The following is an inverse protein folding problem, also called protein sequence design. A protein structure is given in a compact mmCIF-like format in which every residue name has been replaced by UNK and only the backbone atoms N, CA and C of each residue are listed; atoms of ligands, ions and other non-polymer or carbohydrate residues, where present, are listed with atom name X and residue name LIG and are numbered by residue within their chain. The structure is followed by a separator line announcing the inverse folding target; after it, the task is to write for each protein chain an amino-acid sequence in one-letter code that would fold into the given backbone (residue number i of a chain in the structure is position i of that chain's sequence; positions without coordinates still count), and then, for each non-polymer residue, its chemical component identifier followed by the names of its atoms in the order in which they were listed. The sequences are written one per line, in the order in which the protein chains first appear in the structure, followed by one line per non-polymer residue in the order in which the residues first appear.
data_IF_844548683107
#
_entry.id   IF_844548683107
#
_cell.length_a   1.000
_cell.length_b   1.000
_cell.length_c   1.000
_cell.angle_alpha   90.00
_cell.angle_beta   90.00
_cell.angle_gamma   90.00
#
_symmetry.space_group_name_H-M   'P 1'
#
loop_
_entity.id
_entity.type
_entity.pdbx_description
1 polymer ?
#
# COMPACT_ATOMS: atom_id res chain seq x y z
N UNK A 1 -13.48 47.01 53.16
CA UNK A 1 -12.45 46.32 52.58
C UNK A 1 -12.28 45.14 52.33
N UNK A 2 -12.07 44.88 50.90
CA UNK A 2 -11.57 43.58 50.49
C UNK A 2 -12.22 42.14 50.83
N UNK A 3 -13.32 41.87 49.37
CA UNK A 3 -13.78 40.47 49.62
C UNK A 3 -12.55 39.74 48.23
N UNK A 4 -12.56 38.46 48.07
CA UNK A 4 -12.32 37.56 47.08
C UNK A 4 -10.73 36.83 46.76
N UNK A 5 -10.49 35.58 46.73
CA UNK A 5 -9.60 35.42 45.66
C UNK A 5 -8.35 34.82 46.56
N UNK A 6 -8.23 33.62 46.78
CA UNK A 6 -7.41 32.66 47.55
C UNK A 6 -7.51 31.19 47.17
N UNK A 7 -9.10 30.70 47.03
CA UNK A 7 -9.23 29.12 46.85
C UNK A 7 -9.39 28.87 45.77
N UNK A 8 -8.96 28.82 44.70
CA UNK A 8 -8.80 28.46 43.15
C UNK A 8 -7.97 27.92 42.94
N UNK A 9 -7.13 27.32 43.31
CA UNK A 9 -6.34 26.10 42.66
C UNK A 9 -5.73 24.84 43.01
N UNK A 10 -6.88 23.69 43.45
CA UNK A 10 -6.77 22.52 43.57
C UNK A 10 -8.07 22.13 42.90
N UNK A 11 -7.82 22.03 41.56
CA UNK A 11 -8.36 21.04 40.51
C UNK A 11 -7.14 20.27 40.06
N UNK A 12 -6.91 19.16 40.82
CA UNK A 12 -5.95 17.91 40.22
C UNK A 12 -6.41 16.61 39.69
N UNK A 13 -7.86 16.65 39.32
CA UNK A 13 -9.16 15.69 39.48
C UNK A 13 -9.73 15.55 38.06
N UNK A 14 -10.06 16.83 37.34
CA UNK A 14 -10.74 16.10 36.10
C UNK A 14 -9.52 16.05 34.83
N UNK A 15 -9.52 14.83 34.52
CA UNK A 15 -8.96 14.28 33.52
C UNK A 15 -9.94 14.63 32.35
N UNK A 16 -9.79 15.50 31.85
CA UNK A 16 -10.52 16.43 30.31
C UNK A 16 -10.05 15.16 29.45
N UNK A 17 -11.03 14.52 29.81
CA UNK A 17 -10.81 13.02 28.52
C UNK A 17 -11.31 14.09 26.75
N UNK A 18 -10.55 14.75 26.64
CA UNK A 18 -10.44 15.19 25.02
C UNK A 18 -10.73 13.95 24.15
N UNK A 19 -11.54 14.79 23.14
CA UNK A 19 -12.12 13.86 21.88
C UNK A 19 -10.86 13.30 21.23
N UNK A 20 -9.82 14.51 21.32
CA UNK A 20 -8.38 14.01 20.74
C UNK A 20 -7.04 13.17 21.49
N UNK A 21 -6.66 12.19 20.97
CA UNK A 21 -5.42 11.35 21.44
C UNK A 21 -4.11 11.60 22.12
N UNK A 22 -4.02 12.85 21.32
CA UNK A 22 -2.40 13.49 21.47
C UNK A 22 -2.54 14.66 22.69
N UNK A 23 -3.41 14.46 24.06
CA UNK A 23 -2.69 15.14 25.16
C UNK A 23 -2.41 14.19 26.46
N UNK A 24 -2.56 13.13 26.01
CA UNK A 24 -1.61 12.47 27.07
C UNK A 24 -0.20 11.61 26.53
N UNK A 25 0.88 11.85 27.48
CA UNK A 25 2.11 10.97 27.10
C UNK A 25 2.20 9.65 27.05
N UNK A 26 1.02 9.37 27.47
CA UNK A 26 1.45 7.47 27.41
C UNK A 26 0.55 7.07 26.24
N UNK A 27 -0.71 7.87 25.92
CA UNK A 27 -1.44 7.45 24.61
C UNK A 27 -0.55 8.02 23.67
N UNK A 28 0.43 8.98 23.29
CA UNK A 28 1.30 9.20 22.56
C UNK A 28 2.39 8.20 22.23
N UNK A 29 2.73 7.35 23.68
CA UNK A 29 3.48 6.39 23.11
C UNK A 29 3.11 5.26 22.63
N UNK A 30 2.21 4.77 23.11
CA UNK A 30 0.67 3.64 22.42
C UNK A 30 0.74 4.10 20.95
N UNK A 31 0.16 4.73 20.47
CA UNK A 31 0.13 5.38 19.35
C UNK A 31 1.58 5.78 18.19
N UNK A 32 2.33 6.25 18.71
CA UNK A 32 3.50 5.89 18.52
C UNK A 32 4.24 4.38 18.15
N UNK A 33 3.66 3.76 18.36
CA UNK A 33 4.34 1.93 18.48
C UNK A 33 2.84 1.21 17.49
N UNK A 34 1.72 2.10 17.84
CA UNK A 34 0.95 1.39 16.66
C UNK A 34 1.39 1.65 15.27
N UNK A 35 1.60 3.14 14.98
CA UNK A 35 1.54 3.49 13.85
C UNK A 35 3.27 3.14 12.93
N UNK A 36 4.29 2.47 14.41
CA UNK A 36 5.30 1.94 13.41
C UNK A 36 5.21 0.48 13.15
N UNK A 37 3.75 -0.01 13.74
CA UNK A 37 3.32 -1.32 12.89
C UNK A 37 3.01 -1.11 11.68
N UNK A 38 2.10 -0.20 11.49
CA UNK A 38 1.41 0.02 10.05
C UNK A 38 2.40 -0.03 9.16
N UNK A 39 3.07 1.20 9.67
CA UNK A 39 4.31 1.59 8.20
C UNK A 39 5.59 0.18 8.27
N UNK A 40 5.71 -0.75 9.39
CA UNK A 40 5.79 -2.27 8.75
C UNK A 40 5.42 -3.16 8.35
N UNK A 41 3.78 -3.27 8.43
CA UNK A 41 3.67 -3.74 7.37
C UNK A 41 3.78 -3.16 5.92
N UNK A 42 2.95 -1.88 5.98
CA UNK A 42 3.44 -1.01 4.80
C UNK A 42 4.59 -1.43 3.65
N UNK A 43 5.56 -1.08 4.32
CA UNK A 43 7.17 -1.55 4.07
C UNK A 43 7.41 -2.78 3.41
N UNK A 44 7.02 -3.88 4.12
CA UNK A 44 6.78 -5.25 3.94
C UNK A 44 5.74 -5.82 2.57
N UNK A 45 4.75 -4.93 2.47
CA UNK A 45 3.74 -5.17 1.60
C UNK A 45 4.58 -4.73 0.02
N UNK A 46 4.90 -3.51 0.34
CA UNK A 46 5.63 -2.71 -0.80
C UNK A 46 6.82 -3.78 -1.24
N UNK A 47 7.85 -4.15 -0.37
CA UNK A 47 8.68 -4.64 -0.71
C UNK A 47 8.98 -6.27 -1.70
N UNK A 48 7.79 -7.07 -1.00
CA UNK A 48 7.26 -8.45 -1.50
C UNK A 48 6.55 -7.79 -3.17
N UNK A 49 5.55 -7.13 -3.08
CA UNK A 49 4.94 -6.16 -4.76
C UNK A 49 5.72 -5.87 -5.56
N UNK A 50 7.16 -5.38 -4.69
CA UNK A 50 8.04 -4.85 -5.53
C UNK A 50 9.32 -5.98 -6.61
N UNK A 51 9.38 -6.95 -5.34
CA UNK A 51 10.05 -8.40 -5.81
C UNK A 51 9.15 -9.09 -6.38
N UNK A 52 8.01 -9.40 -6.67
CA UNK A 52 7.28 -9.91 -7.58
C UNK A 52 6.82 -9.19 -9.12
N UNK A 53 7.21 -7.70 -9.09
CA UNK A 53 7.31 -6.67 -10.17
C UNK A 53 8.57 -7.44 -11.33
N UNK A 54 9.74 -7.14 -9.98
CA UNK A 54 11.20 -7.25 -10.60
C UNK A 54 10.91 -8.87 -11.56
N UNK A 55 10.49 -9.77 -10.33
CA UNK A 55 10.60 -11.02 -10.79
C UNK A 55 9.98 -11.35 -12.29
N UNK A 56 8.79 -10.99 -12.03
CA UNK A 56 7.58 -10.76 -13.57
C UNK A 56 8.45 -9.54 -14.70
N UNK A 57 8.96 -8.68 -14.61
CA UNK A 57 9.85 -8.34 -15.61
C UNK A 57 10.68 -8.83 -16.09
N UNK A 58 12.08 -9.75 -14.84
CA UNK A 58 12.96 -10.57 -15.42
C UNK A 58 12.79 -11.71 -15.85
N UNK A 59 11.51 -12.31 -16.03
CA UNK A 59 10.45 -13.85 -16.44
C UNK A 59 10.22 -13.61 -17.58
N UNK A 60 9.88 -12.10 -18.01
CA UNK A 60 9.61 -11.28 -19.70
C UNK A 60 10.86 -11.28 -20.31
N UNK A 61 11.60 -10.60 -20.07
CA UNK A 61 12.83 -10.65 -20.58
C UNK A 61 13.52 -12.00 -21.21
N UNK A 62 13.87 -12.93 -20.09
CA UNK A 62 14.63 -14.20 -20.57
C UNK A 62 13.54 -14.91 -21.51
N UNK A 63 12.47 -14.66 -21.52
CA UNK A 63 11.29 -15.52 -22.23
C UNK A 63 11.27 -14.69 -23.72
N UNK A 64 11.43 -13.45 -23.81
CA UNK A 64 11.35 -12.80 -25.09
C UNK A 64 12.68 -12.98 -25.70
N UNK A 65 13.72 -13.50 -25.13
CA UNK A 65 15.52 -13.26 -25.69
C UNK A 65 15.15 -14.55 -26.19
N UNK A 66 14.95 -16.30 -25.40
CA UNK A 66 14.41 -17.77 -26.30
C UNK A 66 13.89 -17.40 -27.39
N UNK A 67 12.85 -16.58 -27.34
CA UNK A 67 12.10 -16.43 -28.79
C UNK A 67 13.03 -15.85 -29.44
N UNK A 68 13.56 -15.10 -29.32
CA UNK A 68 14.38 -14.19 -30.68
C UNK A 68 15.16 -15.11 -31.19
N UNK A 69 15.82 -16.22 -30.17
CA UNK A 69 16.82 -16.94 -30.28
C UNK A 69 16.32 -17.78 -31.62
N UNK A 70 15.09 -18.45 -31.12
CA UNK A 70 14.61 -19.48 -31.75
C UNK A 70 13.89 -18.85 -32.86
N UNK A 71 13.42 -17.73 -33.50
CA UNK A 71 13.34 -16.75 -34.58
C UNK A 71 14.64 -16.85 -35.17
N UNK A 72 15.75 -16.07 -34.85
CA UNK A 72 17.08 -15.98 -35.72
C UNK A 72 17.32 -17.48 -35.97
N UNK A 73 17.14 -18.69 -35.53
CA UNK A 73 17.56 -19.63 -35.88
C UNK A 73 16.56 -20.63 -37.11
N UNK A 74 15.44 -19.92 -36.83
CA UNK A 74 14.30 -20.41 -38.43
C UNK A 74 14.57 -19.68 -39.21
N UNK A 75 14.66 -18.60 -39.20
CA UNK A 75 15.29 -17.53 -40.29
C UNK A 75 16.55 -17.90 -41.09
N UNK A 76 17.68 -18.06 -40.33
CA UNK A 76 18.76 -18.71 -40.72
C UNK A 76 18.42 -20.08 -41.22
N UNK A 77 17.62 -20.98 -40.77
CA UNK A 77 17.28 -22.30 -41.39
C UNK A 77 16.55 -22.04 -42.66
N UNK A 78 16.06 -21.36 -43.19
CA UNK A 78 14.37 -21.29 -43.76
C UNK A 78 15.14 -21.68 -45.24
N UNK A 79 15.03 -22.08 -46.07
CA UNK A 79 14.87 -22.12 -47.70
C UNK A 79 14.94 -21.32 -48.61
N UNK A 80 14.05 -20.71 -48.59
CA UNK A 80 13.43 -19.80 -49.32
C UNK A 80 12.63 -18.21 -49.01
N UNK A 81 12.94 -17.22 -49.50
CA UNK A 81 12.27 -15.98 -48.83
C UNK A 81 10.74 -16.14 -48.35
N UNK A 82 10.14 -16.48 -48.94
CA UNK A 82 8.39 -16.93 -48.46
C UNK A 82 8.96 -17.76 -47.10
N UNK A 83 9.34 -18.63 -46.85
CA UNK A 83 9.67 -18.96 -45.75
C UNK A 83 9.68 -17.97 -44.29
N UNK A 84 11.12 -17.26 -44.66
CA UNK A 84 11.90 -16.63 -44.17
C UNK A 84 10.92 -15.46 -43.37
N UNK A 85 9.83 -15.15 -44.41
CA UNK A 85 8.68 -14.07 -44.81
C UNK A 85 7.90 -14.47 -43.44
N UNK A 86 7.04 -15.42 -43.24
CA UNK A 86 6.56 -16.11 -42.70
C UNK A 86 6.78 -16.36 -41.03
N UNK A 87 7.81 -16.94 -40.85
CA UNK A 87 8.74 -16.37 -39.69
C UNK A 87 8.82 -15.34 -39.25
N UNK A 88 8.78 -14.61 -39.50
CA UNK A 88 8.89 -13.01 -39.30
C UNK A 88 7.48 -12.53 -39.18
N UNK A 89 6.15 -12.63 -39.90
CA UNK A 89 5.26 -12.29 -39.55
C UNK A 89 4.61 -13.56 -37.93
N UNK A 90 5.19 -14.30 -37.96
CA UNK A 90 4.50 -15.23 -37.04
C UNK A 90 5.29 -14.18 -35.86
N UNK A 91 6.61 -14.21 -35.56
CA UNK A 91 7.37 -13.67 -34.94
C UNK A 91 6.73 -11.84 -34.15
N UNK A 92 6.31 -11.39 -35.09
CA UNK A 92 5.92 -10.49 -34.56
C UNK A 92 4.09 -10.22 -34.24
N UNK A 93 3.50 -10.84 -35.26
CA UNK A 93 2.03 -11.43 -34.24
C UNK A 93 2.44 -11.72 -32.51
N UNK A 94 3.11 -12.95 -32.37
CA UNK A 94 3.79 -13.37 -31.03
C UNK A 94 4.01 -12.24 -30.39
N UNK A 95 4.95 -11.14 -30.64
CA UNK A 95 5.89 -10.41 -30.17
C UNK A 95 4.53 -9.38 -29.66
N UNK A 96 3.60 -9.00 -30.35
CA UNK A 96 2.76 -7.83 -29.84
C UNK A 96 1.58 -8.78 -29.00
N UNK A 97 1.02 -10.03 -28.82
CA UNK A 97 0.62 -10.61 -28.32
C UNK A 97 0.93 -10.67 -26.53
N UNK A 98 2.47 -10.93 -26.73
CA UNK A 98 3.24 -10.86 -25.50
C UNK A 98 3.55 -10.05 -25.35
N UNK A 99 3.43 -8.43 -25.62
CA UNK A 99 4.03 -7.00 -25.13
C UNK A 99 2.61 -6.82 -24.58
N UNK A 100 0.98 -7.67 -25.08
CA UNK A 100 0.03 -7.02 -24.39
C UNK A 100 -0.35 -7.90 -23.66
N UNK A 101 -0.45 -8.92 -23.28
CA UNK A 101 -0.49 -9.68 -22.03
C UNK A 101 0.42 -9.33 -20.77
N UNK A 102 1.99 -9.16 -21.26
CA UNK A 102 2.70 -8.27 -19.95
C UNK A 102 2.52 -7.33 -19.64
N UNK A 103 2.21 -6.48 -20.39
CA UNK A 103 1.91 -5.02 -19.66
C UNK A 103 0.19 -5.00 -19.06
N UNK A 104 -0.43 -5.64 -19.39
CA UNK A 104 -1.66 -5.79 -18.39
C UNK A 104 -1.64 -6.81 -17.52
N UNK A 105 -0.34 -7.92 -17.04
CA UNK A 105 0.00 -8.42 -16.06
C UNK A 105 1.12 -7.22 -15.23
N UNK A 106 1.80 -6.31 -15.76
CA UNK A 106 2.60 -5.34 -14.97
C UNK A 106 1.53 -3.88 -14.67
N UNK A 107 0.55 -4.11 -14.89
CA UNK A 107 -0.79 -3.28 -14.86
C UNK A 107 -1.30 -3.91 -13.36
N UNK A 108 -1.41 -5.12 -13.62
CA UNK A 108 -2.23 -5.56 -12.21
C UNK A 108 -1.83 -5.62 -11.28
N UNK A 109 0.02 -5.96 -11.35
CA UNK A 109 0.99 -6.52 -10.16
C UNK A 109 1.16 -4.93 -9.51
N UNK A 110 1.43 -3.95 -10.59
CA UNK A 110 1.38 -2.45 -9.72
C UNK A 110 -0.11 -2.00 -9.10
N UNK A 111 -0.90 -2.45 -9.48
CA UNK A 111 -2.51 -1.96 -8.33
C UNK A 111 -2.29 -2.58 -7.38
N UNK A 112 -1.93 -4.24 -7.66
CA UNK A 112 -2.35 -5.10 -6.26
C UNK A 112 -0.77 -4.63 -5.30
N UNK A 113 0.07 -4.26 -5.43
CA UNK A 113 1.18 -3.46 -4.53
C UNK A 113 0.82 -2.11 -4.43
N UNK A 114 0.00 -1.12 -5.19
CA UNK A 114 -0.31 -0.57 -4.87
C UNK A 114 -1.52 -0.75 -3.08
N UNK A 115 -2.50 -1.18 -4.03
CA UNK A 115 -3.60 -1.80 -2.64
C UNK A 115 -2.79 -2.27 -1.54
N UNK A 116 -2.39 -3.36 -1.74
CA UNK A 116 -1.43 -3.99 -0.26
C UNK A 116 -0.32 -2.92 0.45
N UNK A 117 0.01 -2.06 -0.29
CA UNK A 117 0.56 -1.23 0.64
C UNK A 117 0.35 -0.15 1.71
N UNK A 118 -0.74 0.44 0.86
CA UNK A 118 -2.25 1.26 1.32
C UNK A 118 -2.97 0.75 2.55
N UNK A 119 -3.36 -0.22 2.15
CA UNK A 119 -4.01 -1.12 3.15
C UNK A 119 -4.10 -1.11 4.30
N UNK A 120 -2.74 -1.39 5.32
CA UNK A 120 -2.48 -1.42 7.14
C UNK A 120 -2.72 0.15 6.95
N UNK A 121 -2.92 1.13 6.34
CA UNK A 121 -2.82 2.66 6.36
C UNK A 121 -4.60 2.93 6.28
N UNK A 122 -4.90 2.26 5.52
CA UNK A 122 -6.64 2.43 5.63
C UNK A 122 -7.37 1.75 6.63
N UNK A 123 -6.76 0.52 7.15
CA UNK A 123 -7.35 0.22 8.53
C UNK A 123 -7.13 0.65 9.39
N UNK A 124 -5.95 1.11 10.06
CA UNK A 124 -5.49 2.09 10.36
C UNK A 124 -6.27 3.47 10.81
N UNK A 125 -6.54 4.16 9.58
CA UNK A 125 -7.53 5.33 9.62
C UNK A 125 -8.96 4.77 10.16
N UNK A 126 -9.28 3.79 9.72
CA UNK A 126 -10.67 3.70 10.06
C UNK A 126 -10.78 3.37 11.49
N UNK A 127 -9.70 2.51 12.05
CA UNK A 127 -9.37 2.53 13.79
C UNK A 127 -9.66 3.84 14.44
N UNK A 128 -8.47 4.75 13.77
CA UNK A 128 -8.56 5.86 14.97
C UNK A 128 -9.85 6.85 14.58
N UNK A 129 -11.10 6.88 13.51
CA UNK A 129 -11.99 7.19 13.32
C UNK A 129 -13.41 6.90 14.47
N UNK A 130 -12.80 5.66 14.77
CA UNK A 130 -13.76 4.55 15.40
C UNK A 130 -13.25 5.31 16.78
N UNK A 131 -12.27 5.07 17.32
CA UNK A 131 -11.66 5.64 18.73
C UNK A 131 -12.07 6.84 18.38
N UNK A 132 -12.51 7.76 17.74
CA UNK A 132 -12.78 9.07 17.79
C UNK A 132 -14.19 9.44 18.32
N UNK A 133 -15.08 8.40 17.67
CA UNK A 133 -16.81 8.42 17.66
C UNK A 133 -16.91 7.53 18.82
N UNK A 134 -16.32 6.60 19.25
CA UNK A 134 -16.57 6.01 20.78
C UNK A 134 -16.14 7.12 21.76
N UNK A 135 -15.02 8.10 21.92
CA UNK A 135 -14.83 9.07 22.95
C UNK A 135 -15.44 10.35 22.80
N UNK A 136 -16.38 10.39 21.49
CA UNK A 136 -17.03 11.86 21.67
C UNK A 136 -18.91 10.94 22.65
N UNK A 137 -18.99 9.81 22.10
CA UNK A 137 -20.34 9.22 22.86
C UNK A 137 -19.77 9.80 24.12
N UNK A 138 -19.01 8.76 25.29
CA UNK A 138 -18.19 8.99 26.34
C UNK A 138 -18.02 9.93 26.92
N UNK A 139 -18.13 11.05 26.37
CA UNK A 139 -17.69 12.39 26.72
C UNK A 139 -19.69 12.83 26.92
N UNK A 140 -20.01 12.78 25.97
CA UNK A 140 -21.81 13.45 26.44
C UNK A 140 -22.34 12.50 27.40
N UNK A 141 -21.95 10.98 27.54
CA UNK A 141 -22.69 10.10 28.72
C UNK A 141 -22.74 10.74 29.97
N UNK A 142 -21.09 11.27 29.52
CA UNK A 142 -20.11 11.55 31.02
C UNK A 142 -21.00 12.98 31.44
N UNK A 143 -21.20 14.27 30.43
CA UNK A 143 -21.17 15.12 30.70
C UNK A 143 -23.30 15.17 31.05
N UNK A 144 -23.80 14.21 30.66
CA UNK A 144 -25.32 13.97 30.62
C UNK A 144 -25.28 13.34 32.34
N UNK A 145 -24.33 12.96 33.07
CA UNK A 145 -24.08 12.17 34.21
C UNK A 145 -24.32 12.98 35.39
N UNK A 146 -23.46 14.39 35.09
CA UNK A 146 -23.24 15.64 35.90
C UNK A 146 -24.28 16.52 36.27
#
# INVERSE_FOLDING_TARGET
MSNKMSDKYDDKSRKEISPFPIFDPAEFSMFGNQNLQVMTRAARAYYNGAAKLNQELMGFVNERVRKDIETATSFMSSKTTEEAFHHQAEFVEEAIRDYADEASKILHLAADLAHETLAPVEERTEEVLHEFDERAEQAEQKAAAE
#
